data_IF_568808125085
#
_entry.id   IF_568808125085
#
_cell.length_a   1.000
_cell.length_b   1.000
_cell.length_c   1.000
_cell.angle_alpha   90.00
_cell.angle_beta   90.00
_cell.angle_gamma   90.00
#
_symmetry.space_group_name_H-M   'P 1'
#
loop_
_entity.id
_entity.type
_entity.pdbx_description
1 polymer ?
#
# COMPACT_ATOMS: atom_id res chain seq x y z
N UNK A 1 -31.31 7.60 65.51
CA UNK A 1 -30.80 8.72 64.76
C UNK A 1 -30.43 7.95 63.88
N UNK A 2 -30.83 8.52 62.70
CA UNK A 2 -31.15 7.78 61.21
C UNK A 2 -30.13 8.74 60.79
N UNK A 3 -29.11 7.41 60.16
CA UNK A 3 -28.05 7.69 59.63
C UNK A 3 -28.50 8.37 57.70
N UNK A 4 -28.42 9.41 57.66
CA UNK A 4 -28.98 10.14 56.25
C UNK A 4 -27.59 10.41 55.75
N UNK A 5 -27.72 9.59 54.18
CA UNK A 5 -26.41 9.02 53.63
C UNK A 5 -25.59 9.81 52.84
N UNK A 6 -23.95 10.41 52.46
CA UNK A 6 -23.51 11.18 52.24
C UNK A 6 -23.53 10.58 50.55
N UNK A 7 -24.45 10.07 49.95
CA UNK A 7 -24.21 9.62 48.39
C UNK A 7 -24.37 10.97 47.72
N UNK A 8 -25.06 11.93 47.58
CA UNK A 8 -25.81 12.98 47.05
C UNK A 8 -24.41 13.72 46.14
N UNK A 9 -23.51 13.82 47.17
CA UNK A 9 -22.66 15.12 46.55
C UNK A 9 -21.30 14.25 45.94
N UNK A 10 -21.37 12.44 46.36
CA UNK A 10 -20.08 11.81 45.68
C UNK A 10 -20.65 11.90 44.27
N UNK A 11 -22.16 11.35 44.22
CA UNK A 11 -22.56 11.56 42.58
C UNK A 11 -22.32 12.82 41.78
N UNK A 12 -22.85 13.63 42.03
CA UNK A 12 -22.86 14.85 41.77
C UNK A 12 -21.23 15.63 41.68
N UNK A 13 -20.18 15.14 42.08
CA UNK A 13 -18.77 15.39 41.76
C UNK A 13 -18.72 14.20 40.71
N UNK A 14 -18.86 13.43 40.68
CA UNK A 14 -18.31 12.49 39.56
C UNK A 14 -19.36 12.75 38.39
N UNK A 15 -19.92 13.32 38.38
CA UNK A 15 -21.21 13.35 36.71
C UNK A 15 -20.03 14.95 36.65
N UNK A 16 -19.99 16.17 37.53
CA UNK A 16 -18.77 17.06 37.07
C UNK A 16 -17.36 16.29 36.59
N UNK A 17 -16.98 15.29 37.09
CA UNK A 17 -15.57 15.06 36.01
C UNK A 17 -15.41 14.21 35.14
N UNK A 18 -16.90 13.79 34.90
CA UNK A 18 -17.42 13.30 33.56
C UNK A 18 -17.38 13.83 32.80
N UNK A 19 -17.93 15.07 33.00
CA UNK A 19 -18.27 16.61 31.79
C UNK A 19 -17.00 16.60 31.65
N UNK A 20 -15.79 17.03 32.60
CA UNK A 20 -14.43 17.82 32.25
C UNK A 20 -14.30 16.48 31.54
N UNK A 21 -13.88 15.15 31.14
CA UNK A 21 -13.31 14.26 30.67
C UNK A 21 -13.21 14.44 29.32
N UNK A 22 -15.04 14.46 29.09
CA UNK A 22 -15.88 14.81 27.72
C UNK A 22 -15.17 15.59 27.03
N UNK A 23 -15.19 16.86 27.74
CA UNK A 23 -14.72 18.13 27.54
C UNK A 23 -13.01 18.39 26.90
N UNK A 24 -12.10 17.66 27.39
CA UNK A 24 -10.51 17.29 27.51
C UNK A 24 -10.64 16.34 26.29
N UNK A 25 -11.71 15.35 25.80
CA UNK A 25 -11.45 14.54 24.97
C UNK A 25 -11.71 15.00 23.50
N UNK A 26 -12.50 15.79 23.59
CA UNK A 26 -13.03 16.56 22.48
C UNK A 26 -12.13 17.96 21.99
N UNK A 27 -11.21 18.06 23.33
CA UNK A 27 -10.43 19.53 23.16
C UNK A 27 -9.10 18.53 22.10
N UNK A 28 -8.40 17.07 22.53
CA UNK A 28 -7.65 16.59 22.24
C UNK A 28 -8.16 15.97 20.63
N UNK A 29 -9.24 15.54 20.42
CA UNK A 29 -9.80 15.38 19.33
C UNK A 29 -9.45 16.37 17.82
N UNK A 30 -9.79 17.58 18.14
CA UNK A 30 -9.81 18.58 17.56
C UNK A 30 -8.45 19.18 17.04
N UNK A 31 -7.44 19.14 18.34
CA UNK A 31 -6.09 19.38 18.19
C UNK A 31 -5.86 18.33 17.18
N UNK A 32 -5.55 17.00 17.78
CA UNK A 32 -5.27 16.14 16.49
C UNK A 32 -5.81 16.42 14.85
N UNK A 33 -6.97 16.73 15.00
CA UNK A 33 -7.62 17.18 13.81
C UNK A 33 -7.07 17.84 12.93
N UNK A 34 -6.77 19.16 13.41
CA UNK A 34 -6.26 20.50 12.95
C UNK A 34 -4.43 20.15 12.70
N UNK A 35 -3.69 19.21 13.64
CA UNK A 35 -2.54 18.93 13.14
C UNK A 35 -2.36 17.71 11.82
N UNK A 36 -3.18 16.80 11.84
CA UNK A 36 -3.44 16.05 10.43
C UNK A 36 -3.86 16.98 9.17
N UNK A 37 -4.51 17.70 9.55
CA UNK A 37 -5.34 18.63 8.11
C UNK A 37 -3.82 19.62 7.82
N UNK A 38 -3.12 20.41 8.78
CA UNK A 38 -2.01 20.82 8.32
C UNK A 38 -0.63 20.15 7.81
N UNK A 39 -0.70 18.81 8.30
CA UNK A 39 0.30 17.77 7.27
C UNK A 39 -0.05 17.61 5.89
N UNK A 40 -1.37 17.24 6.03
CA UNK A 40 -1.83 17.25 4.88
C UNK A 40 -2.06 18.28 3.63
N UNK A 41 -1.75 19.56 4.55
CA UNK A 41 -1.66 20.79 3.29
C UNK A 41 0.02 20.60 3.22
N UNK A 42 0.92 19.96 4.06
CA UNK A 42 2.08 20.38 3.42
C UNK A 42 2.55 19.43 2.82
N UNK A 43 2.10 18.22 2.87
CA UNK A 43 2.30 17.22 2.00
C UNK A 43 1.89 17.13 0.46
N UNK A 44 0.46 17.95 0.31
CA UNK A 44 -0.19 18.79 -1.36
C UNK A 44 0.57 19.57 -1.78
N UNK A 45 1.50 20.61 -0.89
CA UNK A 45 2.58 21.43 -1.50
C UNK A 45 3.72 20.81 -1.89
N UNK A 46 4.50 19.74 -1.09
CA UNK A 46 5.54 18.95 -1.37
C UNK A 46 5.07 18.23 -2.45
N UNK A 47 4.74 17.13 -2.64
CA UNK A 47 3.67 15.98 -3.31
C UNK A 47 2.95 16.36 -4.83
N UNK A 48 2.06 17.46 -4.79
CA UNK A 48 0.81 17.55 -5.74
C UNK A 48 -0.52 17.55 -5.03
N UNK A 49 -1.35 17.38 -5.79
CA UNK A 49 -2.39 16.91 -5.30
C UNK A 49 -2.81 15.23 -5.12
N UNK A 50 -3.04 15.12 -3.70
CA UNK A 50 -3.47 13.88 -4.00
C UNK A 50 -3.92 12.85 -4.85
N UNK A 51 -3.83 11.61 -5.30
CA UNK A 51 -4.51 10.74 -5.71
C UNK A 51 -6.11 11.22 -5.32
N UNK A 52 -6.83 10.70 -6.90
CA UNK A 52 -8.51 10.96 -6.33
C UNK A 52 -8.49 9.56 -4.96
N UNK A 53 -10.51 8.95 -5.22
CA UNK A 53 -10.46 8.39 -3.88
C UNK A 53 -10.13 7.18 -4.43
N UNK A 54 -9.48 5.99 -3.55
CA UNK A 54 -8.86 4.99 -3.68
C UNK A 54 -9.66 3.99 -4.98
N UNK A 55 -10.89 4.15 -5.15
CA UNK A 55 -11.73 3.85 -5.86
C UNK A 55 -11.57 4.23 -7.17
N UNK A 56 -11.75 5.67 -7.46
CA UNK A 56 -11.48 5.99 -8.50
C UNK A 56 -10.11 5.92 -9.36
N UNK A 57 -8.81 5.82 -8.47
CA UNK A 57 -7.53 5.37 -8.83
C UNK A 57 -7.68 3.96 -9.22
N UNK A 58 -8.20 2.97 -8.41
CA UNK A 58 -8.48 1.41 -9.08
C UNK A 58 -9.16 1.62 -10.38
N UNK A 59 -10.67 2.26 -10.66
CA UNK A 59 -11.18 2.33 -11.64
C UNK A 59 -10.02 2.87 -12.55
N UNK A 60 -9.20 3.75 -13.06
CA UNK A 60 -8.18 4.14 -13.93
C UNK A 60 -7.56 3.35 -14.01
N UNK A 61 -6.54 2.21 -13.52
CA UNK A 61 -6.12 1.82 -13.21
C UNK A 61 -6.12 0.65 -14.09
N UNK A 62 -7.55 0.32 -14.03
CA UNK A 62 -8.43 -1.17 -14.67
C UNK A 62 -8.63 -0.61 -15.90
N UNK A 63 -8.93 0.72 -16.26
CA UNK A 63 -8.92 1.21 -17.25
C UNK A 63 -7.82 1.17 -18.80
N UNK A 64 -6.59 1.33 -17.52
CA UNK A 64 -5.48 1.50 -18.37
C UNK A 64 -4.99 0.23 -18.54
N UNK A 65 -4.62 -0.89 -17.48
CA UNK A 65 -4.59 -2.14 -18.24
C UNK A 65 -5.79 -2.50 -19.18
N UNK A 66 -6.50 -2.31 -19.50
CA UNK A 66 -7.39 -2.75 -20.48
C UNK A 66 -7.04 -2.37 -21.93
N UNK A 67 -6.79 -1.08 -21.79
CA UNK A 67 -6.40 0.20 -22.50
C UNK A 67 -5.22 -1.14 -23.20
N UNK A 68 -3.84 -1.08 -22.52
CA UNK A 68 -2.92 -1.54 -22.92
C UNK A 68 -3.35 -3.45 -23.52
N UNK A 69 -3.88 -3.79 -22.81
CA UNK A 69 -4.48 -5.07 -23.21
C UNK A 69 -4.90 -5.04 -24.56
N UNK A 70 -5.89 -3.62 -24.63
CA UNK A 70 -6.93 -4.33 -25.92
C UNK A 70 -5.75 -3.93 -27.14
N UNK A 71 -4.57 -3.21 -27.13
CA UNK A 71 -3.68 -2.72 -27.66
C UNK A 71 -2.31 -3.77 -27.83
N UNK A 72 -2.45 -5.10 -27.32
CA UNK A 72 -1.46 -6.25 -27.41
C UNK A 72 -2.08 -7.20 -28.24
N UNK A 73 -3.21 -6.68 -28.50
CA UNK A 73 -4.40 -7.73 -29.61
C UNK A 73 -4.17 -7.79 -31.03
N UNK A 74 -3.93 -6.78 -31.52
CA UNK A 74 -4.05 -6.28 -32.52
C UNK A 74 -2.99 -6.70 -33.76
N UNK A 75 -1.90 -7.79 -33.62
CA UNK A 75 -1.52 -8.65 -34.69
C UNK A 75 -1.09 -9.99 -33.92
N UNK A 76 -0.79 -10.31 -33.04
CA UNK A 76 -0.69 -11.72 -32.58
C UNK A 76 -1.64 -12.96 -32.26
N UNK A 77 -2.72 -11.88 -32.53
CA UNK A 77 -4.38 -13.68 -32.45
C UNK A 77 -4.78 -13.36 -33.80
N UNK A 78 -4.29 -13.58 -35.27
CA UNK A 78 -4.44 -13.54 -36.35
C UNK A 78 -4.99 -14.97 -36.99
N UNK A 79 -5.05 -16.02 -36.05
CA UNK A 79 -5.43 -17.57 -36.33
C UNK A 79 -6.10 -18.11 -35.54
N UNK A 80 -7.20 -17.53 -34.27
CA UNK A 80 -8.54 -18.08 -33.70
C UNK A 80 -9.40 -16.83 -33.79
N UNK A 81 -10.48 -17.24 -35.16
CA UNK A 81 -11.50 -16.99 -35.10
C UNK A 81 -12.67 -17.09 -33.83
N UNK A 82 -13.29 -16.06 -33.91
CA UNK A 82 -14.22 -16.19 -33.23
C UNK A 82 -15.00 -14.93 -32.13
N UNK A 83 -15.99 -13.83 -32.72
CA UNK A 83 -16.60 -12.85 -31.94
C UNK A 83 -17.12 -13.23 -30.56
N UNK A 84 -17.05 -15.14 -30.03
CA UNK A 84 -17.44 -15.34 -28.87
C UNK A 84 -16.49 -15.37 -27.73
N UNK A 85 -15.15 -15.34 -28.50
CA UNK A 85 -14.16 -15.04 -27.36
C UNK A 85 -14.31 -13.45 -27.00
N UNK A 86 -14.28 -12.71 -27.41
CA UNK A 86 -14.52 -11.26 -27.82
C UNK A 86 -15.90 -10.77 -26.52
N UNK A 87 -17.33 -11.43 -26.74
CA UNK A 87 -18.21 -11.57 -26.07
C UNK A 87 -17.68 -11.86 -24.47
N UNK A 88 -17.31 -13.20 -24.52
CA UNK A 88 -16.62 -14.04 -22.96
C UNK A 88 -16.06 -13.00 -22.29
N UNK A 89 -15.45 -11.83 -23.03
CA UNK A 89 -14.31 -11.12 -21.99
C UNK A 89 -14.92 -9.78 -21.71
N UNK A 90 -16.20 -9.23 -22.72
CA UNK A 90 -16.71 -8.33 -22.66
C UNK A 90 -18.34 -8.64 -21.04
N UNK A 91 -18.21 -10.30 -21.06
CA UNK A 91 -19.27 -10.52 -20.08
C UNK A 91 -18.29 -10.61 -19.07
N UNK A 92 -17.39 -11.20 -18.66
CA UNK A 92 -16.41 -11.33 -17.01
C UNK A 92 -16.25 -9.96 -17.34
N UNK A 93 -15.97 -8.60 -18.15
CA UNK A 93 -15.58 -7.46 -17.25
C UNK A 93 -16.62 -6.90 -16.90
N UNK A 94 -17.95 -7.33 -17.46
CA UNK A 94 -19.26 -6.47 -16.93
C UNK A 94 -20.26 -7.25 -15.72
N UNK A 95 -19.57 -8.55 -15.56
CA UNK A 95 -19.58 -9.41 -14.42
C UNK A 95 -18.91 -8.52 -13.13
N UNK A 96 -17.41 -8.81 -13.50
CA UNK A 96 -16.46 -8.02 -12.74
C UNK A 96 -16.97 -6.67 -11.76
N UNK A 97 -17.40 -5.77 -12.16
CA UNK A 97 -17.96 -4.52 -12.65
C UNK A 97 -19.09 -4.24 -11.55
N UNK A 98 -20.46 -5.32 -12.40
CA UNK A 98 -21.31 -5.45 -11.55
C UNK A 98 -21.08 -6.54 -9.91
N UNK A 99 -20.10 -7.16 -9.72
CA UNK A 99 -19.56 -7.39 -8.44
C UNK A 99 -19.03 -6.43 -7.33
N UNK A 100 -18.35 -5.60 -8.29
CA UNK A 100 -17.63 -4.51 -7.50
C UNK A 100 -18.14 -3.02 -7.06
N UNK A 101 -19.14 -2.85 -8.29
CA UNK A 101 -19.79 -1.57 -7.76
C UNK A 101 -20.59 -1.24 -6.48
N UNK A 102 -21.37 -2.29 -6.33
CA UNK A 102 -21.54 -2.28 -4.67
C UNK A 102 -20.96 -2.54 -3.51
N UNK A 103 -19.68 -3.02 -3.79
CA UNK A 103 -18.20 -3.27 -2.54
C UNK A 103 -17.60 -1.78 -2.68
N UNK A 104 -17.59 -1.09 -3.58
CA UNK A 104 -16.69 0.00 -3.37
C UNK A 104 -17.99 1.55 -2.56
N UNK A 105 -19.60 1.02 -3.26
CA UNK A 105 -20.54 1.77 -2.48
C UNK A 105 -20.78 1.34 -1.07
N UNK A 106 -20.77 0.21 -0.81
CA UNK A 106 -20.65 0.01 0.69
C UNK A 106 -19.57 -0.12 1.67
N UNK A 107 -18.38 -0.42 1.37
CA UNK A 107 -17.30 -0.63 2.32
C UNK A 107 -16.10 0.01 1.73
N UNK A 108 -15.86 1.35 1.37
CA UNK A 108 -14.73 2.02 1.11
C UNK A 108 -13.85 2.13 1.29
N UNK A 109 -13.97 2.11 2.98
CA UNK A 109 -12.74 1.64 4.03
C UNK A 109 -11.84 0.34 3.52
N UNK A 110 -12.24 -0.47 2.52
CA UNK A 110 -11.79 -2.04 2.25
C UNK A 110 -10.76 -1.54 0.98
N UNK A 111 -11.12 -0.83 0.20
CA UNK A 111 -10.31 0.07 -0.72
C UNK A 111 -9.26 0.41 -0.15
N UNK A 112 -9.32 1.48 0.95
CA UNK A 112 -7.78 2.05 1.54
C UNK A 112 -6.95 1.26 1.91
N UNK A 113 -7.56 -0.04 2.34
CA UNK A 113 -6.88 -1.36 3.04
C UNK A 113 -6.09 -1.89 1.91
N UNK A 114 -6.78 -2.43 0.50
CA UNK A 114 -6.11 -2.96 -0.52
C UNK A 114 -4.97 -1.83 -0.73
N UNK A 115 -5.42 -0.81 -0.82
CA UNK A 115 -4.61 -0.27 -1.54
C UNK A 115 -3.21 0.39 -0.91
N UNK A 116 -3.49 0.17 0.59
CA UNK A 116 -2.19 0.08 1.58
C UNK A 116 -1.16 -1.43 1.26
N UNK A 117 -2.04 -2.38 1.05
CA UNK A 117 -1.25 -3.62 1.58
C UNK A 117 -1.01 -3.96 -0.19
N UNK A 118 -1.11 -3.29 -1.14
CA UNK A 118 -0.85 -3.16 -2.89
C UNK A 118 0.38 -2.63 -2.88
N UNK A 119 0.87 -1.16 -1.90
CA UNK A 119 1.81 -0.29 -1.44
C UNK A 119 2.88 -1.71 -0.95
N UNK A 120 2.43 -2.29 0.41
CA UNK A 120 3.30 -3.11 0.88
C UNK A 120 3.79 -4.17 0.22
N UNK A 121 3.65 -5.14 -0.94
CA UNK A 121 4.02 -5.86 -1.87
C UNK A 121 4.65 -5.15 -2.85
N UNK A 122 4.30 -4.11 -3.11
CA UNK A 122 4.85 -3.35 -4.55
C UNK A 122 6.54 -2.86 -3.98
N UNK A 123 6.55 -2.47 -2.80
CA UNK A 123 8.15 -2.44 -2.18
C UNK A 123 8.42 -3.42 -1.60
N UNK A 124 7.83 -4.71 -1.18
CA UNK A 124 8.40 -5.95 -0.56
C UNK A 124 9.37 -6.33 -2.12
N UNK A 125 8.60 -6.55 -3.83
CA UNK A 125 9.04 -6.94 -4.52
C UNK A 125 10.10 -5.96 -5.28
N UNK A 126 10.00 -4.58 -5.02
CA UNK A 126 11.01 -3.62 -5.13
C UNK A 126 12.29 -4.11 -4.33
N UNK A 127 12.02 -4.52 -2.96
CA UNK A 127 13.33 -5.09 -2.24
C UNK A 127 14.05 -6.29 -2.31
N UNK A 128 12.96 -7.17 -3.18
CA UNK A 128 13.60 -8.46 -3.55
C UNK A 128 14.33 -8.67 -4.78
N UNK A 129 13.85 -7.65 -5.81
CA UNK A 129 14.46 -7.30 -6.97
C UNK A 129 15.74 -6.71 -6.83
N UNK A 130 15.92 -5.90 -5.64
CA UNK A 130 17.09 -5.18 -5.59
C UNK A 130 18.14 -5.79 -4.90
N UNK A 131 17.40 -6.86 -3.74
CA UNK A 131 18.06 -7.70 -3.32
C UNK A 131 18.87 -8.67 -4.24
N UNK A 132 18.11 -9.10 -5.32
CA UNK A 132 18.80 -9.90 -6.16
C UNK A 132 19.80 -9.11 -6.73
N UNK A 133 19.84 -8.29 -7.74
CA UNK A 133 20.34 -7.22 -8.42
C UNK A 133 21.98 -6.90 -7.49
N UNK A 134 21.91 -6.40 -6.36
CA UNK A 134 22.94 -6.69 -5.50
C UNK A 134 23.86 -7.84 -5.42
N UNK A 135 23.26 -9.14 -5.29
CA UNK A 135 23.88 -10.37 -5.08
C UNK A 135 24.78 -10.45 -5.97
N UNK A 136 24.12 -10.52 -7.60
CA UNK A 136 24.94 -10.60 -9.07
C UNK A 136 25.94 -9.84 -8.84
N UNK A 137 25.80 -8.43 -8.85
CA UNK A 137 26.75 -7.52 -8.66
C UNK A 137 28.23 -7.27 -8.17
N UNK A 138 27.74 -7.80 -6.68
CA UNK A 138 28.78 -8.09 -5.82
C UNK A 138 29.66 -9.15 -5.55
N UNK A 139 29.10 -10.45 -6.97
CA UNK A 139 29.71 -11.35 -7.50
C UNK A 139 31.03 -10.90 -8.68
N UNK A 140 30.56 -10.38 -9.42
CA UNK A 140 31.72 -9.83 -10.19
C UNK A 140 33.28 -8.72 -9.38
N UNK A 141 32.49 -8.15 -7.97
CA UNK A 141 33.74 -7.71 -7.29
C UNK A 141 34.52 -8.02 -6.56
N UNK A 142 34.04 -9.20 -5.68
CA UNK A 142 34.83 -9.92 -4.70
C UNK A 142 36.13 -10.62 -5.44
N UNK A 143 37.27 -10.21 -4.84
CA UNK A 143 38.30 -10.49 -5.36
C UNK A 143 38.25 -12.31 -4.70
N UNK A 144 38.63 -13.07 -5.47
CA UNK A 144 39.09 -14.29 -5.12
C UNK A 144 39.70 -15.02 -3.97
N UNK A 145 39.48 -15.60 -3.32
CA UNK A 145 40.15 -15.94 -1.64
C UNK A 145 42.11 -15.85 -2.26
N UNK A 146 42.22 -15.16 -1.53
CA UNK A 146 44.03 -14.34 -1.67
C UNK A 146 44.55 -15.73 -1.18
N UNK A 147 45.08 -16.58 -1.66
CA UNK A 147 46.26 -17.69 -1.14
C UNK A 147 47.18 -16.84 -0.85
N UNK A 148 47.00 -16.84 0.76
CA UNK A 148 48.41 -16.09 1.20
C UNK A 148 49.08 -16.82 1.74
N UNK A 149 50.24 -17.41 0.97
CA UNK A 149 50.93 -18.56 1.53
C UNK A 149 52.19 -18.79 0.69
N UNK A 150 53.33 -18.18 0.41
CA UNK A 150 54.05 -18.09 -0.17
C UNK A 150 55.35 -18.98 0.91
N UNK A 151 55.45 -19.92 0.25
CA UNK A 151 56.62 -21.19 0.96
C UNK A 151 57.33 -21.47 -0.27
N UNK A 152 58.58 -21.52 0.16
CA UNK A 152 59.99 -21.16 -1.28
C UNK A 152 60.21 -22.49 -1.79
N UNK A 153 60.25 -23.05 -3.19
CA UNK A 153 60.18 -24.05 -4.25
C UNK A 153 60.41 -23.77 -5.51
N UNK A 154 61.39 -23.63 -5.91
CA UNK A 154 62.41 -23.84 -7.56
C UNK A 154 61.43 -23.33 -8.89
N UNK A 155 62.53 -22.12 -8.86
CA UNK A 155 62.42 -21.79 -10.26
C UNK A 155 62.69 -22.98 -10.75
N UNK A 156 61.44 -23.39 -12.28
CA UNK A 156 61.62 -24.32 -13.20
C UNK A 156 62.04 -23.54 -14.45
N UNK A 157 63.52 -23.79 -15.18
CA UNK A 157 63.50 -23.26 -16.45
C UNK A 157 63.32 -24.25 -17.70
N UNK A 158 62.90 -23.92 -18.71
CA UNK A 158 62.20 -24.77 -19.81
C UNK A 158 63.19 -23.80 -20.69
N UNK A 159 63.91 -25.11 -21.14
CA UNK A 159 64.79 -24.92 -22.70
C UNK A 159 63.71 -24.99 -23.52
#
# INVERSE_FOLDING_TARGET
MSDERPTSDADAAKDALDEVRATDADAWAKACAEDLAAEKARRRTQYGQPPGSAAEELRKLVDAVADKLSGLQSPLLGAVAGGAAQQMVNQVVQQAKAAVEPVIERNPDVFDHLATAGSELLAAYRSAVEAQERRWTTRDTAPGPRDEGTGPGEHIDLD
#
